data_IF_645951993340
#
_entry.id   IF_645951993340
#
_cell.length_a   1.000
_cell.length_b   1.000
_cell.length_c   1.000
_cell.angle_alpha   90.00
_cell.angle_beta   90.00
_cell.angle_gamma   90.00
#
_symmetry.space_group_name_H-M   'P 1'
#
loop_
_entity.id
_entity.type
_entity.pdbx_description
1 polymer ?
#
# COMPACT_ATOMS: atom_id res chain seq x y z
N UNK A 1 -19.66 13.08 12.18
CA UNK A 1 -18.70 13.18 10.58
C UNK A 1 -18.41 12.05 10.37
N UNK A 2 -18.38 11.26 9.45
CA UNK A 2 -17.02 10.24 9.47
C UNK A 2 -16.36 10.71 7.63
N UNK A 3 -15.43 9.91 7.50
CA UNK A 3 -14.68 10.21 6.58
C UNK A 3 -13.85 8.74 6.33
N UNK A 4 -13.99 7.91 5.26
CA UNK A 4 -13.51 7.24 4.41
C UNK A 4 -13.14 7.27 2.99
N UNK A 5 -12.22 6.32 2.77
CA UNK A 5 -11.21 6.77 1.02
C UNK A 5 -12.20 6.58 0.16
N UNK A 6 -13.80 6.42 0.46
CA UNK A 6 -14.69 6.11 -0.93
C UNK A 6 -16.05 6.95 -0.32
N UNK A 7 -16.19 7.70 0.65
CA UNK A 7 -17.41 7.78 1.36
C UNK A 7 -17.31 9.23 2.27
N UNK A 8 -17.81 10.18 2.65
CA UNK A 8 -18.19 11.39 3.83
C UNK A 8 -19.40 10.82 3.96
N UNK A 9 -19.59 10.71 5.64
CA UNK A 9 -21.18 11.11 6.14
C UNK A 9 -20.86 12.32 7.10
N UNK A 10 -22.12 12.65 7.01
CA UNK A 10 -22.78 13.86 7.79
C UNK A 10 -24.19 13.07 8.59
N UNK A 11 -24.38 12.67 9.59
CA UNK A 11 -25.47 12.19 9.94
C UNK A 11 -26.17 11.11 9.22
N UNK A 12 -27.40 11.51 8.57
CA UNK A 12 -28.20 10.36 7.93
C UNK A 12 -27.71 10.91 6.42
N UNK A 13 -27.05 11.86 6.10
CA UNK A 13 -26.35 11.98 4.58
C UNK A 13 -25.16 11.28 3.96
N UNK A 14 -24.84 10.55 3.23
CA UNK A 14 -23.97 9.93 2.57
C UNK A 14 -23.24 10.66 1.45
N UNK A 15 -22.42 10.60 1.18
CA UNK A 15 -21.83 11.45 -0.09
C UNK A 15 -20.47 10.49 -0.68
N UNK A 16 -20.85 9.95 -1.39
CA UNK A 16 -20.06 8.69 -1.94
C UNK A 16 -19.11 9.39 -2.99
N UNK A 17 -17.89 9.31 -3.43
CA UNK A 17 -16.94 9.87 -4.79
C UNK A 17 -16.33 8.78 -4.85
N UNK A 18 -15.07 8.97 -5.65
CA UNK A 18 -14.35 8.12 -6.46
C UNK A 18 -12.99 7.80 -5.29
N UNK A 19 -12.50 6.42 -5.22
CA UNK A 19 -11.37 5.96 -4.50
C UNK A 19 -10.58 6.91 -4.19
N UNK A 20 -10.56 7.47 -3.14
CA UNK A 20 -8.93 8.21 -2.79
C UNK A 20 -8.43 8.71 -1.48
N UNK A 21 -7.63 9.37 -1.36
CA UNK A 21 -6.90 9.54 -0.05
C UNK A 21 -7.88 10.07 1.21
N UNK A 22 -7.62 10.08 2.27
CA UNK A 22 -7.92 10.95 3.25
C UNK A 22 -7.40 12.41 3.59
N UNK A 23 -6.45 12.36 2.74
CA UNK A 23 -5.26 13.58 3.00
C UNK A 23 -6.08 14.72 1.72
N UNK A 24 -6.78 13.89 0.88
CA UNK A 24 -7.44 14.19 -0.24
C UNK A 24 -8.53 15.00 0.55
N UNK A 25 -9.16 14.17 0.97
CA UNK A 25 -10.27 14.96 1.38
C UNK A 25 -10.08 16.48 2.55
N UNK A 26 -9.20 16.02 3.57
CA UNK A 26 -8.66 17.10 4.36
C UNK A 26 -8.16 18.16 2.99
N UNK A 27 -7.19 17.97 2.47
CA UNK A 27 -7.37 19.15 2.14
C UNK A 27 -8.12 20.40 1.15
N UNK A 28 -9.35 19.36 0.30
CA UNK A 28 -10.57 19.83 -0.22
C UNK A 28 -11.44 20.50 0.91
N UNK A 29 -11.96 20.24 1.93
CA UNK A 29 -12.14 20.60 3.13
C UNK A 29 -11.23 21.84 4.04
N UNK A 30 -10.51 21.92 3.88
CA UNK A 30 -9.21 23.26 4.62
C UNK A 30 -9.68 24.06 3.39
N UNK A 31 -9.29 23.79 2.30
CA UNK A 31 -9.03 24.86 1.24
C UNK A 31 -10.66 25.67 1.23
N UNK A 32 -11.56 25.19 1.09
CA UNK A 32 -13.10 25.68 1.30
C UNK A 32 -13.20 26.98 2.52
N UNK A 33 -12.32 25.92 3.49
CA UNK A 33 -12.04 27.10 4.86
C UNK A 33 -11.05 28.41 4.46
N UNK A 34 -9.72 27.97 3.90
CA UNK A 34 -8.40 28.74 3.67
C UNK A 34 -7.56 28.64 2.91
N UNK A 35 -6.86 29.16 2.26
CA UNK A 35 -5.69 28.70 1.23
C UNK A 35 -5.03 27.59 2.60
N UNK A 36 -4.37 26.83 1.66
CA UNK A 36 -3.40 26.03 2.54
C UNK A 36 -1.89 26.66 2.82
N UNK A 37 -1.86 26.20 4.04
CA UNK A 37 -0.36 26.72 4.26
C UNK A 37 0.95 25.68 3.81
N UNK A 38 2.10 25.84 3.38
CA UNK A 38 2.97 25.14 2.70
C UNK A 38 3.28 24.04 3.75
N UNK A 39 3.61 24.68 4.91
CA UNK A 39 3.78 23.60 5.84
C UNK A 39 2.74 22.20 5.77
N UNK A 40 1.60 22.39 6.14
CA UNK A 40 0.15 21.99 5.79
C UNK A 40 -0.06 20.89 4.16
N UNK A 41 0.34 21.98 3.39
CA UNK A 41 0.50 20.78 2.05
C UNK A 41 1.17 19.60 2.11
N UNK A 42 2.37 20.10 2.33
CA UNK A 42 3.87 19.40 2.28
C UNK A 42 3.02 18.01 3.04
N UNK A 43 2.09 18.04 4.29
CA UNK A 43 1.74 16.54 5.29
C UNK A 43 1.18 16.04 4.55
N UNK A 44 0.12 16.64 3.78
CA UNK A 44 -1.52 16.32 2.81
C UNK A 44 -0.76 15.17 1.74
N UNK A 45 0.61 15.86 1.12
CA UNK A 45 0.98 15.45 -0.10
C UNK A 45 1.64 14.48 0.51
N UNK A 46 2.18 14.31 1.16
CA UNK A 46 3.34 12.92 1.96
C UNK A 46 2.34 11.83 2.05
N UNK A 47 1.05 12.21 2.44
CA UNK A 47 -0.22 11.10 2.74
C UNK A 47 -0.53 10.30 1.62
N UNK A 48 -0.76 11.55 0.41
CA UNK A 48 -1.37 11.20 -0.28
C UNK A 48 -0.56 10.63 -1.59
N UNK A 49 0.55 10.64 -1.28
CA UNK A 49 1.49 9.91 -2.78
C UNK A 49 1.55 8.31 -1.63
N UNK A 50 1.96 8.20 0.11
CA UNK A 50 1.86 7.29 0.44
C UNK A 50 0.92 6.40 -0.20
N UNK A 51 -0.63 6.63 0.20
CA UNK A 51 -1.71 6.51 -0.20
C UNK A 51 -1.97 5.76 -1.87
N UNK A 52 -1.29 6.32 -2.54
CA UNK A 52 -1.55 6.61 -4.29
C UNK A 52 -0.37 5.43 -4.66
N UNK A 53 1.14 5.15 -3.42
CA UNK A 53 1.69 4.28 -4.01
C UNK A 53 1.16 2.91 -3.77
N UNK A 54 0.42 2.37 -2.63
CA UNK A 54 0.03 1.81 -2.41
C UNK A 54 -1.59 0.80 -2.81
N UNK A 55 -1.99 2.14 -3.03
CA UNK A 55 -3.59 1.72 -3.62
C UNK A 55 -4.06 1.63 -4.88
N UNK A 56 -3.66 2.58 -6.01
CA UNK A 56 -3.69 2.62 -6.78
C UNK A 56 -2.66 1.80 -7.84
N UNK A 57 -3.21 1.49 -8.93
CA UNK A 57 -2.55 0.57 -10.10
C UNK A 57 -1.85 1.14 -11.02
N UNK A 58 -2.64 2.12 -11.80
CA UNK A 58 -1.97 3.10 -13.19
C UNK A 58 -3.01 3.90 -13.20
N UNK A 59 -2.23 5.27 -14.30
CA UNK A 59 -2.72 6.80 -13.94
C UNK A 59 -3.89 7.11 -13.04
N UNK A 60 -3.00 6.87 -12.15
CA UNK A 60 -3.61 7.61 -10.72
C UNK A 60 -3.61 8.68 -11.14
N UNK A 61 -5.35 9.25 -10.93
CA UNK A 61 -5.28 10.82 -11.13
C UNK A 61 -4.88 11.59 -10.02
N UNK A 62 -3.82 12.38 -10.42
CA UNK A 62 -3.45 13.69 -9.15
C UNK A 62 -4.70 14.42 -8.86
N UNK A 63 -4.74 14.65 -7.52
CA UNK A 63 -5.69 15.76 -7.05
C UNK A 63 -4.96 17.10 -7.13
N UNK A 64 -6.07 17.70 -7.90
CA UNK A 64 -5.48 19.27 -8.23
C UNK A 64 -5.02 20.08 -7.20
N UNK A 65 -5.89 20.06 -6.35
CA UNK A 65 -6.28 20.34 -4.65
C UNK A 65 -4.74 20.38 -3.99
N UNK A 66 -4.49 19.21 -4.29
CA UNK A 66 -3.57 19.17 -3.52
C UNK A 66 -1.43 18.92 -4.63
N UNK A 67 -1.65 19.95 -5.91
CA UNK A 67 -0.78 20.26 -6.60
C UNK A 67 0.04 21.44 -5.98
N UNK A 68 1.14 21.47 -6.57
CA UNK A 68 1.80 22.73 -6.26
C UNK A 68 1.66 23.02 -7.58
N UNK A 69 2.56 22.67 -8.66
CA UNK A 69 2.52 22.75 -9.97
C UNK A 69 4.25 22.44 -10.67
N UNK A 70 5.33 21.93 -9.86
CA UNK A 70 6.56 21.80 -9.99
C UNK A 70 6.77 19.83 -10.42
N UNK A 71 5.25 19.33 -10.04
CA UNK A 71 5.23 17.74 -9.98
C UNK A 71 5.22 17.37 -11.50
N UNK A 72 6.21 16.31 -11.48
CA UNK A 72 6.60 15.29 -12.74
C UNK A 72 6.11 13.88 -12.94
N UNK A 73 6.06 13.48 -14.11
CA UNK A 73 6.00 11.65 -13.51
C UNK A 73 7.14 11.24 -13.60
N UNK A 74 7.90 10.99 -12.66
CA UNK A 74 8.93 10.12 -12.52
C UNK A 74 8.85 8.39 -12.01
N UNK A 75 9.96 7.75 -11.99
CA UNK A 75 10.17 6.69 -11.35
C UNK A 75 10.74 6.99 -9.91
N UNK A 76 10.10 6.38 -8.74
CA UNK A 76 10.26 7.23 -7.32
C UNK A 76 10.54 6.08 -6.55
N UNK A 77 11.11 5.92 -5.99
CA UNK A 77 12.01 5.24 -4.63
C UNK A 77 12.26 5.77 -3.58
N UNK A 78 11.31 5.86 -2.44
CA UNK A 78 12.79 6.44 -0.97
C UNK A 78 14.30 6.35 -1.44
N UNK A 79 14.87 7.28 -0.94
CA UNK A 79 16.72 7.07 -0.41
C UNK A 79 17.28 7.38 -1.99
N UNK A 80 16.65 7.27 -3.09
CA UNK A 80 17.59 7.30 -4.47
C UNK A 80 18.06 8.33 -4.97
N UNK A 81 18.44 9.32 -4.48
CA UNK A 81 19.44 10.98 -3.97
C UNK A 81 20.15 10.32 -3.07
N UNK A 82 19.83 9.62 -2.22
CA UNK A 82 21.21 9.92 -1.10
C UNK A 82 21.47 8.38 -0.65
N UNK A 83 21.29 7.80 -1.11
CA UNK A 83 21.69 5.92 -0.98
C UNK A 83 22.56 5.26 -2.76
N UNK A 84 23.53 4.22 -2.20
CA UNK A 84 23.63 3.45 -3.62
C UNK A 84 22.17 2.79 -3.96
N UNK A 85 21.86 3.09 -5.50
CA UNK A 85 20.67 2.81 -5.64
C UNK A 85 20.29 1.08 -5.24
N UNK A 86 20.96 0.60 -5.25
CA UNK A 86 20.31 -1.07 -4.68
C UNK A 86 20.19 -1.19 -3.44
N UNK A 87 20.73 -0.28 -2.62
CA UNK A 87 20.44 -0.77 -1.53
C UNK A 87 19.20 0.83 -0.87
N UNK A 88 18.95 1.40 -1.73
CA UNK A 88 17.87 1.94 -1.44
C UNK A 88 16.39 1.26 -1.94
N UNK A 89 16.76 -0.02 -2.95
CA UNK A 89 15.33 -0.10 -3.57
C UNK A 89 15.40 -1.46 -2.84
N UNK A 90 16.20 -1.94 -2.05
CA UNK A 90 15.92 -3.27 -0.37
C UNK A 90 15.93 -2.49 0.64
N UNK A 91 15.71 -1.22 0.50
CA UNK A 91 14.84 -0.30 1.40
C UNK A 91 13.42 -0.33 1.17
N UNK A 92 13.16 0.21 0.07
CA UNK A 92 11.73 0.58 -0.57
C UNK A 92 10.75 -0.12 -0.35
N UNK A 93 9.65 0.37 0.91
CA UNK A 93 8.44 -0.42 1.14
C UNK A 93 7.11 0.83 0.08
N UNK A 94 7.61 1.38 -0.73
CA UNK A 94 6.70 2.47 -1.57
C UNK A 94 7.27 2.45 -2.64
N UNK A 95 7.22 1.90 -3.58
CA UNK A 95 6.96 0.37 -3.30
C UNK A 95 7.53 -0.58 -2.83
N UNK A 96 7.07 -1.72 -2.22
CA UNK A 96 7.48 -2.91 -1.69
C UNK A 96 8.40 -3.40 -3.52
N UNK A 97 9.25 -3.92 -3.56
CA UNK A 97 9.61 -4.72 -5.10
C UNK A 97 10.14 -5.81 -4.75
N UNK A 98 9.51 -6.78 -4.70
CA UNK A 98 9.67 -8.11 -4.01
C UNK A 98 10.76 -8.97 -5.09
N UNK A 99 11.09 -10.07 -4.29
CA UNK A 99 13.02 -10.55 -4.02
C UNK A 99 13.68 -9.45 -3.93
N UNK A 100 13.88 -8.13 -3.57
CA UNK A 100 14.64 -6.95 -3.46
C UNK A 100 14.45 -6.52 -1.66
N UNK A 101 13.25 -5.92 -1.43
CA UNK A 101 12.80 -6.00 -0.55
C UNK A 101 13.05 -6.20 0.88
N UNK A 102 13.87 -5.48 1.91
CA UNK A 102 14.37 -6.53 2.66
C UNK A 102 16.07 -7.11 2.68
N UNK A 103 16.49 -7.32 1.72
CA UNK A 103 17.52 -7.77 1.04
C UNK A 103 18.83 -6.98 1.43
N UNK A 104 19.99 -7.84 1.96
CA UNK A 104 21.36 -7.05 2.23
C UNK A 104 21.59 -6.92 0.88
N UNK A 105 21.80 -5.68 0.05
CA UNK A 105 22.62 -5.26 -1.37
C UNK A 105 23.53 -4.53 -1.16
N UNK A 106 25.01 -5.01 -1.57
CA UNK A 106 26.19 -4.22 -1.40
C UNK A 106 26.22 -3.65 -2.65
N UNK A 107 26.99 -2.09 -3.13
CA UNK A 107 27.37 -2.24 -4.39
C UNK A 107 26.64 -1.14 -5.17
N UNK A 108 26.93 -0.32 -6.09
CA UNK A 108 26.05 0.49 -7.06
C UNK A 108 26.67 2.30 -6.56
N UNK A 109 26.21 2.52 -7.57
CA UNK A 109 26.07 4.44 -7.57
C UNK A 109 24.71 4.41 -6.97
N UNK A 110 25.15 6.36 -6.21
CA UNK A 110 24.13 6.87 -6.22
C UNK A 110 23.62 7.00 -7.82
N UNK A 111 22.22 6.94 -8.19
CA UNK A 111 21.46 7.01 -9.10
C UNK A 111 22.08 8.22 -10.18
N UNK A 112 22.38 9.38 -9.46
CA UNK A 112 22.80 10.52 -10.02
C UNK A 112 24.17 10.84 -10.80
N UNK A 113 25.27 9.21 -10.19
CA UNK A 113 26.28 9.21 -10.90
C UNK A 113 25.91 7.98 -12.18
N UNK A 114 25.01 7.37 -12.46
CA UNK A 114 24.74 6.47 -12.86
C UNK A 114 25.00 6.67 -14.80
N UNK A 115 25.29 6.11 -15.26
CA UNK A 115 25.04 5.69 -16.61
C UNK A 115 23.64 5.73 -17.00
N UNK A 116 22.75 6.12 -18.16
CA UNK A 116 21.98 4.94 -18.75
C UNK A 116 21.93 3.76 -18.60
N UNK A 117 22.90 3.52 -19.17
CA UNK A 117 23.11 1.88 -19.26
C UNK A 117 23.09 0.75 -18.01
N UNK A 118 23.79 1.97 -16.93
CA UNK A 118 23.77 1.40 -15.85
C UNK A 118 22.45 1.54 -14.94
N UNK A 119 21.74 2.55 -15.58
CA UNK A 119 20.19 2.66 -15.41
C UNK A 119 19.35 1.43 -15.56
N UNK A 120 19.53 1.06 -16.59
CA UNK A 120 18.49 0.42 -17.22
C UNK A 120 19.29 -1.26 -16.56
N UNK A 121 20.28 -1.57 -16.63
CA UNK A 121 20.61 -3.04 -15.77
C UNK A 121 20.05 -2.78 -14.00
N UNK A 122 19.68 -1.75 -13.74
CA UNK A 122 19.31 -1.83 -12.28
C UNK A 122 17.99 -2.04 -12.51
N UNK A 123 17.35 -1.62 -13.40
CA UNK A 123 15.77 -1.85 -14.06
C UNK A 123 15.85 -3.70 -14.31
N UNK A 124 16.65 -3.91 -15.00
CA UNK A 124 16.21 -5.39 -15.52
C UNK A 124 16.71 -6.42 -14.22
N UNK A 125 17.82 -5.62 -13.54
CA UNK A 125 17.71 -7.00 -12.08
C UNK A 125 16.62 -6.87 -11.08
N UNK A 126 16.19 -5.59 -10.91
CA UNK A 126 14.63 -5.28 -10.18
C UNK A 126 13.41 -6.02 -10.77
N UNK A 127 13.34 -6.11 -11.86
CA UNK A 127 12.35 -7.01 -12.39
C UNK A 127 12.63 -8.26 -12.46
N UNK A 128 13.91 -8.58 -13.01
CA UNK A 128 14.33 -10.44 -12.78
C UNK A 128 13.46 -10.33 -11.65
N UNK A 129 14.27 -9.76 -10.13
CA UNK A 129 14.04 -10.31 -8.76
C UNK A 129 12.83 -10.16 -8.73
N UNK A 130 11.65 -9.40 -9.10
CA UNK A 130 10.45 -9.33 -8.99
C UNK A 130 9.92 -10.87 -9.71
N UNK A 131 10.08 -10.87 -10.67
CA UNK A 131 9.62 -12.10 -11.34
C UNK A 131 10.22 -13.32 -11.18
N UNK A 132 11.19 -13.56 -10.49
CA UNK A 132 11.94 -15.18 -9.81
C UNK A 132 11.15 -15.26 -8.50
N UNK A 133 10.95 -13.96 -7.67
CA UNK A 133 9.91 -13.63 -6.56
C UNK A 133 8.35 -14.36 -6.94
N UNK A 134 8.13 -14.62 -8.19
CA UNK A 134 6.54 -14.87 -8.83
C UNK A 134 5.48 -13.94 -9.14
N UNK A 135 6.43 -12.54 -8.65
CA UNK A 135 5.41 -11.47 -9.35
C UNK A 135 5.19 -11.06 -10.20
N UNK A 136 3.98 -10.38 -10.96
CA UNK A 136 4.23 -9.75 -12.11
C UNK A 136 4.89 -8.43 -12.01
N UNK A 137 5.62 -8.23 -13.13
CA UNK A 137 6.13 -7.02 -12.95
C UNK A 137 5.94 -5.71 -13.16
N UNK A 138 4.64 -5.25 -13.65
CA UNK A 138 3.65 -4.55 -13.26
C UNK A 138 3.39 -3.91 -11.41
N UNK A 139 4.14 -4.67 -10.52
CA UNK A 139 3.89 -4.22 -9.46
C UNK A 139 4.57 -3.29 -9.23
N UNK A 140 5.34 -3.03 -10.19
CA UNK A 140 6.68 -1.82 -9.94
C UNK A 140 5.91 -0.51 -10.77
N UNK A 141 4.80 -0.80 -11.91
CA UNK A 141 4.20 0.35 -12.30
C UNK A 141 3.99 1.04 -10.83
N UNK A 142 4.03 0.92 -9.44
CA UNK A 142 3.46 1.87 -8.41
C UNK A 142 4.88 2.88 -8.07
N UNK A 143 5.80 2.40 -8.05
CA UNK A 143 7.11 3.54 -8.85
C UNK A 143 6.81 4.71 -9.50
N UNK A 144 5.64 4.55 -10.41
CA UNK A 144 5.78 5.97 -11.53
C UNK A 144 4.61 6.43 -10.87
N UNK A 145 5.17 7.78 -10.51
CA UNK A 145 4.17 8.81 -9.78
C UNK A 145 4.64 10.09 -10.26
N UNK A 146 3.01 11.45 -10.54
CA UNK A 146 4.04 12.59 -10.30
C UNK A 146 4.74 13.00 -9.00
N UNK A 147 5.90 13.70 -9.13
CA UNK A 147 6.95 13.68 -8.41
C UNK A 147 7.48 14.98 -8.09
N UNK A 148 7.11 15.68 -6.73
CA UNK A 148 7.78 17.21 -6.79
C UNK A 148 9.33 16.71 -6.08
N UNK A 149 9.95 17.36 -7.03
CA UNK A 149 11.21 17.57 -6.56
C UNK A 149 11.96 18.24 -4.98
N UNK A 150 10.72 19.35 -5.34
CA UNK A 150 10.94 20.12 -4.07
C UNK A 150 10.78 19.50 -2.12
N UNK A 151 9.68 18.86 -2.52
CA UNK A 151 8.94 17.93 -0.97
C UNK A 151 9.97 16.60 -1.05
N UNK A 152 10.29 16.26 -2.07
CA UNK A 152 10.49 14.46 -2.28
C UNK A 152 9.51 13.32 -0.97
N UNK A 153 9.09 13.68 -1.40
CA UNK A 153 7.65 12.84 -0.81
C UNK A 153 7.84 10.97 -0.32
N UNK A 154 8.85 10.67 -1.13
CA UNK A 154 9.32 9.39 -1.17
C UNK A 154 9.67 8.85 0.47
N UNK A 155 10.78 9.70 0.39
CA UNK A 155 11.80 9.72 1.64
C UNK A 155 10.87 9.99 2.89
N UNK A 156 10.27 11.28 2.86
CA UNK A 156 9.78 11.23 4.08
C UNK A 156 8.25 10.60 4.37
N UNK A 157 7.58 10.11 3.32
CA UNK A 157 6.37 9.20 3.89
C UNK A 157 7.36 7.45 4.15
N UNK A 158 8.78 7.25 3.72
CA UNK A 158 8.76 5.98 4.29
C UNK A 158 9.60 5.81 5.31
N UNK A 159 9.34 7.42 6.39
CA UNK A 159 9.68 7.36 7.70
C UNK A 159 8.58 7.36 8.22
N UNK A 160 7.42 8.63 7.98
CA UNK A 160 6.20 8.08 8.55
C UNK A 160 5.93 6.68 8.25
N UNK A 161 5.52 6.17 7.58
CA UNK A 161 5.38 4.22 7.14
C UNK A 161 5.71 3.77 8.63
N UNK A 162 7.17 3.92 8.75
CA UNK A 162 8.16 3.16 9.54
C UNK A 162 7.15 3.42 11.38
N UNK A 163 6.85 4.66 11.68
CA UNK A 163 6.27 5.72 12.80
C UNK A 163 4.92 5.07 12.64
N UNK A 164 3.89 4.99 11.69
CA UNK A 164 2.63 4.34 11.83
C UNK A 164 2.66 2.47 12.31
N UNK A 165 4.01 2.47 11.44
CA UNK A 165 3.91 0.67 11.72
C UNK A 165 4.23 0.20 13.51
N UNK A 166 4.34 1.48 14.11
CA UNK A 166 4.95 0.99 15.16
C UNK A 166 6.66 1.15 15.70
N UNK A 167 7.34 2.01 14.51
CA UNK A 167 8.91 1.90 14.70
C UNK A 167 9.34 3.22 14.87
N UNK A 168 8.41 3.93 15.67
CA UNK A 168 9.15 5.37 16.60
C UNK A 168 10.45 5.41 17.28
N UNK A 169 11.29 5.98 16.63
CA UNK A 169 12.76 6.39 16.99
C UNK A 169 13.44 5.14 16.80
N UNK A 170 13.33 4.61 16.04
CA UNK A 170 13.73 3.56 14.93
C UNK A 170 14.26 3.87 13.55
N UNK A 171 15.82 2.87 13.46
CA UNK A 171 16.21 3.30 12.06
C UNK A 171 15.30 2.17 11.31
N UNK A 172 15.18 3.37 9.74
CA UNK A 172 13.74 2.66 8.54
C UNK A 172 14.53 1.24 8.73
N UNK A 173 15.74 1.45 8.42
CA UNK A 173 16.12 -0.21 7.90
C UNK A 173 15.38 -1.25 8.93
N UNK A 174 15.31 -1.23 10.41
CA UNK A 174 15.06 -1.46 11.20
C UNK A 174 13.34 -2.21 10.72
N UNK A 175 12.71 -1.24 10.33
CA UNK A 175 11.27 -1.54 9.80
C UNK A 175 11.24 -2.47 8.82
N UNK A 176 11.80 -1.70 7.81
CA UNK A 176 11.98 -2.68 6.00
C UNK A 176 12.00 -4.19 6.67
N UNK A 177 13.21 -4.43 7.49
CA UNK A 177 13.50 -6.04 7.71
C UNK A 177 12.55 -6.46 8.61
N UNK A 178 11.91 -5.97 9.26
CA UNK A 178 10.59 -6.61 9.95
C UNK A 178 9.52 -6.74 8.94
N UNK A 179 9.09 -5.61 7.99
CA UNK A 179 7.97 -5.76 7.19
C UNK A 179 8.54 -6.99 6.39
N UNK A 180 9.41 -7.03 5.54
CA UNK A 180 9.90 -7.82 4.79
C UNK A 180 10.14 -9.14 5.32
N UNK A 181 10.54 -9.67 6.36
CA UNK A 181 9.61 -10.67 7.02
C UNK A 181 8.74 -11.01 6.91
N UNK A 182 7.52 -10.24 7.50
CA UNK A 182 6.48 -10.46 7.12
C UNK A 182 5.74 -10.82 5.73
N UNK A 183 5.98 -9.68 4.87
CA UNK A 183 5.78 -9.72 4.01
C UNK A 183 6.09 -11.15 2.98
N UNK A 184 6.99 -11.59 3.31
CA UNK A 184 7.33 -13.26 2.56
C UNK A 184 7.24 -14.06 3.54
N UNK A 185 6.64 -14.19 4.58
CA UNK A 185 6.25 -15.22 5.62
C UNK A 185 4.72 -15.08 5.28
N UNK A 186 3.87 -14.45 4.46
CA UNK A 186 2.63 -14.50 3.87
C UNK A 186 2.66 -14.72 2.42
N UNK A 187 3.52 -14.71 1.84
CA UNK A 187 3.81 -15.02 0.53
C UNK A 187 4.41 -16.68 0.52
N UNK A 188 4.66 -17.18 1.42
CA UNK A 188 4.76 -18.81 1.53
C UNK A 188 3.65 -19.21 2.24
N UNK A 189 2.65 -18.68 3.23
CA UNK A 189 1.24 -19.23 3.51
C UNK A 189 0.11 -18.93 2.99
N UNK A 190 0.05 -18.37 1.58
CA UNK A 190 -1.01 -18.13 0.60
C UNK A 190 -1.55 -18.96 0.36
N UNK A 191 -1.14 -20.65 0.76
CA UNK A 191 -2.39 -21.62 0.68
C UNK A 191 -2.73 -22.14 2.11
N UNK A 192 -2.46 -21.23 3.08
CA UNK A 192 -3.31 -21.74 4.17
C UNK A 192 -4.61 -21.15 4.09
N UNK A 193 -4.99 -20.23 2.91
CA UNK A 193 -6.71 -19.66 3.00
C UNK A 193 -6.44 -18.33 4.52
N UNK A 194 -6.22 -18.82 5.56
CA UNK A 194 -6.23 -17.54 6.38
C UNK A 194 -4.53 -17.50 6.93
N UNK A 195 -3.75 -16.60 6.95
CA UNK A 195 -2.61 -16.04 7.49
C UNK A 195 -2.92 -15.44 8.79
N UNK A 196 -2.62 -15.16 9.60
CA UNK A 196 -2.07 -14.49 10.89
C UNK A 196 -1.08 -13.64 10.64
N UNK A 197 -1.19 -12.04 10.97
CA UNK A 197 -0.76 -11.03 11.47
C UNK A 197 -0.30 -10.38 12.72
N UNK A 198 0.99 -10.56 12.76
CA UNK A 198 0.89 -9.66 14.16
C UNK A 198 0.52 -8.42 14.15
N UNK A 199 0.88 -7.56 13.04
CA UNK A 199 1.24 -5.75 13.26
C UNK A 199 -0.52 -5.86 12.45
N UNK A 200 -0.81 -5.01 12.83
CA UNK A 200 -2.41 -4.85 12.28
C UNK A 200 -2.01 -3.39 10.64
N UNK A 201 -0.66 -2.76 11.20
CA UNK A 201 -0.53 -1.90 9.76
C UNK A 201 -0.26 -2.92 8.84
N UNK A 202 0.35 -4.10 8.53
CA UNK A 202 0.58 -4.96 7.85
C UNK A 202 -0.72 -5.78 6.86
N UNK A 203 -2.20 -5.66 7.75
CA UNK A 203 -3.16 -6.30 7.23
C UNK A 203 -3.64 -4.89 6.36
N UNK A 204 -3.23 -3.84 6.02
CA UNK A 204 -3.86 -2.86 5.13
C UNK A 204 -2.39 -2.72 3.79
N UNK A 205 -1.03 -2.58 4.59
CA UNK A 205 0.48 -2.64 3.79
C UNK A 205 0.28 -4.01 2.53
N UNK A 206 0.01 -5.22 3.01
CA UNK A 206 0.61 -6.45 2.35
C UNK A 206 -0.57 -6.72 0.72
N UNK A 207 -1.87 -6.22 1.74
CA UNK A 207 -3.18 -6.80 0.42
C UNK A 207 -3.03 -6.27 -1.16
N UNK A 208 -2.41 -4.80 -1.63
CA UNK A 208 -2.16 -3.98 -2.62
C UNK A 208 -0.86 -4.97 -3.57
N UNK A 209 -0.46 -5.67 -3.01
CA UNK A 209 0.95 -5.79 -3.45
C UNK A 209 0.68 -7.56 -4.00
N UNK A 210 0.26 -7.98 -2.95
CA UNK A 210 -0.66 -9.57 -2.65
C UNK A 210 -0.99 -9.91 -4.23
N UNK A 211 -2.17 -8.81 -4.55
CA UNK A 211 -2.60 -9.10 -5.55
C UNK A 211 -1.95 -9.07 -7.03
N UNK A 212 -0.70 -9.12 -7.34
CA UNK A 212 0.02 -9.18 -8.11
C UNK A 212 0.64 -10.63 -8.39
N UNK A 213 0.57 -11.14 -6.67
CA UNK A 213 1.06 -12.49 -7.09
C UNK A 213 1.24 -13.43 -7.87
N UNK A 214 1.52 -13.99 -9.04
CA UNK A 214 1.30 -15.08 -9.98
C UNK A 214 0.87 -16.58 -9.34
N UNK A 215 1.26 -17.16 -8.17
CA UNK A 215 0.98 -18.24 -7.75
C UNK A 215 -0.12 -18.31 -6.75
N UNK A 216 -0.67 -17.07 -6.96
CA UNK A 216 -2.06 -16.80 -5.81
C UNK A 216 -3.29 -17.45 -6.48
N UNK A 217 -3.41 -18.57 -6.61
CA UNK A 217 -4.62 -19.69 -6.95
C UNK A 217 -6.26 -19.61 -6.23
N UNK A 218 -5.81 -18.72 -5.20
CA UNK A 218 -7.12 -18.81 -4.26
C UNK A 218 -7.33 -17.82 -3.01
N UNK A 219 -8.55 -17.44 -2.51
CA UNK A 219 -8.28 -16.29 -1.86
C UNK A 219 -7.52 -16.40 -0.73
N UNK A 220 -6.84 -15.09 -0.01
CA UNK A 220 -6.30 -15.05 1.11
C UNK A 220 -6.97 -14.49 1.94
N UNK A 221 -6.79 -14.48 3.42
CA UNK A 221 -7.70 -13.95 4.25
C UNK A 221 -6.49 -13.70 5.40
N UNK A 222 -5.89 -12.19 5.34
CA UNK A 222 -4.79 -11.91 6.13
C UNK A 222 -5.65 -11.26 7.77
N UNK A 223 -5.11 -11.94 8.59
CA UNK A 223 -5.98 -11.91 9.84
C UNK A 223 -4.84 -10.87 10.92
N UNK A 224 -5.87 -9.92 11.69
CA UNK A 224 -5.21 -9.70 12.79
C UNK A 224 -6.13 -9.55 14.12
N UNK A 225 -5.71 -10.43 15.21
CA UNK A 225 -6.60 -10.44 16.14
C UNK A 225 -6.33 -9.11 17.44
N UNK A 226 -7.73 -8.91 17.70
CA UNK A 226 -7.79 -7.35 18.49
C UNK A 226 -8.79 -7.77 19.80
N UNK A 227 -8.43 -6.86 20.78
CA UNK A 227 -9.23 -7.01 21.96
C UNK A 227 -11.06 -7.48 21.62
N UNK A 228 -11.23 -6.47 20.47
CA UNK A 228 -12.57 -6.73 20.36
C UNK A 228 -13.51 -7.07 19.03
N UNK A 229 -12.23 -8.18 18.19
CA UNK A 229 -12.54 -9.15 17.26
C UNK A 229 -11.30 -9.22 16.33
N UNK A 230 -11.52 -9.39 15.47
CA UNK A 230 -10.38 -9.25 14.31
C UNK A 230 -10.50 -8.66 12.87
N UNK A 231 -8.83 -7.96 12.46
CA UNK A 231 -8.90 -6.97 11.40
C UNK A 231 -8.65 -8.34 10.35
N UNK A 232 -9.47 -8.11 9.21
CA UNK A 232 -8.75 -9.27 8.23
C UNK A 232 -8.94 -8.24 6.94
N UNK A 233 -7.87 -8.63 6.40
CA UNK A 233 -7.75 -8.23 4.89
C UNK A 233 -8.22 -9.52 3.77
N UNK A 234 -9.24 -9.47 2.94
CA UNK A 234 -9.22 -10.36 2.10
C UNK A 234 -8.66 -9.88 0.79
N UNK A 235 -7.70 -11.41 -0.05
CA UNK A 235 -7.56 -10.53 -1.21
C UNK A 235 -7.61 -11.86 -2.42
N UNK A 236 -8.70 -11.59 -2.97
CA UNK A 236 -8.66 -12.34 -4.39
C UNK A 236 -7.86 -12.81 -5.08
N UNK A 237 -7.75 -14.27 -6.13
CA UNK A 237 -6.85 -14.43 -7.18
C UNK A 237 -7.08 -13.18 -7.79
N UNK A 238 -6.28 -13.29 -8.94
CA UNK A 238 -6.24 -11.78 -10.62
C UNK A 238 -7.54 -12.09 -10.96
N UNK A 239 -8.07 -13.48 -11.41
CA UNK A 239 -9.10 -14.05 -12.27
C UNK A 239 -10.54 -13.55 -11.75
N UNK A 240 -10.34 -13.59 -10.13
CA UNK A 240 -11.62 -13.01 -9.17
C UNK A 240 -11.90 -11.79 -8.87
N UNK A 241 -10.80 -10.67 -8.90
CA UNK A 241 -11.45 -9.44 -8.10
C UNK A 241 -12.35 -9.15 -8.31
N UNK A 242 -13.26 -9.24 -9.57
CA UNK A 242 -14.61 -8.83 -9.89
C UNK A 242 -15.47 -8.93 -8.57
N UNK A 243 -15.60 -10.48 -7.99
CA UNK A 243 -16.09 -10.77 -6.72
C UNK A 243 -16.07 -10.06 -5.83
N UNK A 244 -14.79 -9.17 -5.69
CA UNK A 244 -14.45 -8.67 -4.22
C UNK A 244 -15.64 -7.63 -3.83
N UNK A 245 -16.36 -7.06 -4.54
CA UNK A 245 -17.29 -6.27 -4.53
C UNK A 245 -18.72 -7.28 -3.82
N UNK A 246 -19.37 -8.16 -3.93
CA UNK A 246 -19.76 -9.42 -3.85
C UNK A 246 -19.49 -10.16 -2.78
N UNK A 247 -18.27 -10.01 -2.36
CA UNK A 247 -17.28 -10.65 -0.76
C UNK A 247 -18.18 -9.30 -0.07
N UNK A 248 -17.78 -8.16 -0.03
CA UNK A 248 -17.78 -6.95 0.43
C UNK A 248 -19.19 -7.14 0.98
N UNK A 249 -20.49 -7.07 0.22
CA UNK A 249 -21.60 -6.85 0.69
C UNK A 249 -22.09 -7.70 1.98
N UNK A 250 -21.76 -9.49 1.62
CA UNK A 250 -21.54 -10.66 2.29
C UNK A 250 -20.90 -10.21 3.39
N UNK A 251 -19.83 -9.93 3.61
CA UNK A 251 -18.89 -9.76 4.86
C UNK A 251 -19.35 -8.23 5.71
N UNK A 252 -20.22 -7.74 5.23
CA UNK A 252 -21.05 -6.37 6.02
C UNK A 252 -22.31 -6.87 7.34
N UNK A 253 -22.67 -8.09 6.84
CA UNK A 253 -22.95 -8.78 8.03
C UNK A 253 -22.60 -8.79 9.18
N UNK A 254 -21.23 -9.02 9.11
CA UNK A 254 -20.46 -9.56 10.12
C UNK A 254 -19.61 -8.42 10.96
N UNK A 255 -19.36 -7.18 10.16
CA UNK A 255 -19.03 -5.80 10.65
C UNK A 255 -18.83 -4.90 9.41
N UNK A 256 -17.73 -3.63 10.16
CA UNK A 256 -17.38 -3.00 8.86
C UNK A 256 -16.37 -3.56 8.07
N UNK A 257 -16.80 -3.39 6.68
CA UNK A 257 -16.16 -3.85 5.41
C UNK A 257 -15.67 -2.85 4.81
N UNK A 258 -14.76 -2.73 4.55
CA UNK A 258 -13.80 -1.33 3.39
C UNK A 258 -13.35 -2.00 1.95
N UNK A 259 -14.02 -1.44 0.85
CA UNK A 259 -13.47 -2.06 -0.21
C UNK A 259 -12.50 -1.08 -1.19
N UNK A 260 -11.38 -1.75 -1.49
CA UNK A 260 -10.65 -1.48 -1.94
C UNK A 260 -10.28 -2.38 -3.57
N UNK A 261 -9.61 -1.45 -4.82
CA UNK A 261 -9.62 -2.46 -6.04
C UNK A 261 -8.84 -3.31 -5.87
N UNK A 262 -7.98 -3.86 -5.27
CA UNK A 262 -7.41 -5.29 -4.80
C UNK A 262 -7.94 -6.13 -3.67
N UNK A 263 -7.94 -5.30 -3.11
CA UNK A 263 -8.89 -6.85 -2.03
C UNK A 263 -10.15 -5.47 -1.27
N UNK A 264 -10.13 -6.25 -0.18
CA UNK A 264 -11.23 -5.58 0.81
C UNK A 264 -10.74 -6.07 2.40
N UNK A 265 -10.93 -4.92 3.65
CA UNK A 265 -10.39 -5.19 4.28
C UNK A 265 -12.08 -4.90 5.58
N UNK A 266 -12.11 -6.25 6.35
CA UNK A 266 -13.30 -6.23 7.10
C UNK A 266 -13.17 -6.43 8.68
N UNK A 267 -13.39 -5.30 9.74
CA UNK A 267 -13.59 -5.56 10.82
C UNK A 267 -15.05 -6.41 11.30
N UNK A 268 -14.14 -7.98 11.94
CA UNK A 268 -15.22 -8.55 12.45
C UNK A 268 -15.36 -8.84 14.09
N UNK A 269 -16.27 -8.16 14.27
CA UNK A 269 -16.88 -8.34 15.23
C UNK A 269 -16.75 -9.62 17.02
N UNK A 270 -16.72 -9.48 17.67
CA UNK A 270 -16.42 -10.57 18.99
C UNK A 270 -17.34 -11.53 18.75
N UNK A 271 -16.89 -12.45 18.24
CA UNK A 271 -18.18 -13.67 18.59
C UNK A 271 -18.87 -14.32 17.03
N UNK A 272 -18.38 -13.57 16.09
CA UNK A 272 -18.89 -13.54 14.66
C UNK A 272 -17.62 -14.29 13.54
N UNK A 273 -16.71 -14.25 14.28
CA UNK A 273 -15.45 -15.20 13.13
C UNK A 273 -16.12 -16.05 12.29
N UNK A 274 -17.12 -17.04 13.42
CA UNK A 274 -17.24 -17.98 12.84
C UNK A 274 -18.23 -18.23 11.43
N UNK A 275 -18.89 -16.86 11.80
CA UNK A 275 -19.77 -16.30 10.90
C UNK A 275 -19.23 -15.53 9.21
N UNK A 276 -17.89 -14.96 9.66
CA UNK A 276 -16.99 -14.38 8.73
C UNK A 276 -16.32 -16.05 7.99
N UNK A 277 -16.13 -16.86 8.89
CA UNK A 277 -15.53 -18.19 8.02
C UNK A 277 -16.08 -18.62 6.65
N UNK A 278 -17.60 -18.90 7.30
CA UNK A 278 -18.65 -19.34 6.39
C UNK A 278 -18.56 -18.60 5.33
N UNK A 279 -18.95 -17.56 5.11
CA UNK A 279 -18.71 -16.63 4.35
C UNK A 279 -17.45 -16.76 3.56
N UNK A 280 -16.20 -16.54 4.00
CA UNK A 280 -15.00 -16.81 3.38
C UNK A 280 -15.20 -17.78 2.50
N UNK A 281 -15.54 -18.72 2.93
CA UNK A 281 -15.41 -20.56 2.34
C UNK A 281 -16.22 -20.26 1.46
N UNK A 282 -17.67 -20.13 1.54
CA UNK A 282 -18.75 -19.66 0.34
C UNK A 282 -18.07 -19.16 -0.56
N UNK A 283 -17.56 -18.05 -0.57
CA UNK A 283 -16.99 -16.84 -1.69
C UNK A 283 -15.76 -17.61 -2.55
N UNK A 284 -15.25 -18.42 -1.83
CA UNK A 284 -13.92 -19.29 -2.29
C UNK A 284 -13.88 -20.35 -3.59
N UNK A 285 -15.47 -21.36 -3.06
CA UNK A 285 -16.07 -22.17 -3.67
C UNK A 285 -17.43 -21.15 -5.25
#
# INVERSE_FOLDING_TARGET
>A
MYITEGEVGVDDSRYSYDFTSLSYYAAVIIQTLSPLEEHIHKVLYVGHYAWSVDYCEYRCQFPREILKGDERLAVVFPFLESLPARKALSLSTLPVVPGVTGRQVEGGGVIASMTQEEVVSLLDWALGAVFNEGFHTAVLDKAVRPYSPAFKPADVAARLEADVAGFVDKDVETYVSNFAEVFYMVVKRVKEGVVPVQNPFYVYKIPPYLSHYLKLSDWVALRHETSRGSLVAVVAPPAQRASLKKMAEDLAEVGQTLLFPTHLVTYVESGKYLDFLQIYERGRG
#
